data_IF_662214301800
#
_entry.id   IF_662214301800
#
_cell.length_a   1.000
_cell.length_b   1.000
_cell.length_c   1.000
_cell.angle_alpha   90.00
_cell.angle_beta   90.00
_cell.angle_gamma   90.00
#
_symmetry.space_group_name_H-M   'P 1'
#
loop_
_entity.id
_entity.type
_entity.pdbx_description
1 polymer ?
#
# COMPACT_ATOMS: atom_id res chain seq x y z
N UNK A 1 7.09 9.98 9.60
CA UNK A 1 6.91 10.22 8.39
C UNK A 1 4.84 10.45 7.94
N UNK A 2 4.79 11.49 8.08
CA UNK A 2 3.11 11.96 8.42
C UNK A 2 2.48 11.52 6.90
N UNK A 3 1.64 10.45 7.02
CA UNK A 3 1.18 10.22 5.37
C UNK A 3 -0.32 10.07 5.41
N UNK A 4 -1.00 10.24 4.04
CA UNK A 4 -2.46 10.14 3.58
C UNK A 4 -2.56 8.79 3.03
N UNK A 5 -3.18 7.49 4.46
CA UNK A 5 -3.03 6.46 3.47
C UNK A 5 -4.47 5.92 3.51
N UNK A 6 -4.84 5.69 2.38
CA UNK A 6 -5.87 5.39 1.46
C UNK A 6 -5.49 3.75 1.42
N UNK A 7 -7.07 3.05 1.09
CA UNK A 7 -6.55 1.75 1.04
C UNK A 7 -7.24 0.63 -0.17
N UNK A 8 -6.91 0.17 -0.73
CA UNK A 8 -7.03 -0.54 -1.73
C UNK A 8 -7.37 -2.50 -1.68
N UNK A 9 -7.66 -3.13 -2.76
CA UNK A 9 -7.81 -4.67 -2.60
C UNK A 9 -7.45 -5.26 -3.97
N UNK A 10 -6.36 -6.00 -4.38
CA UNK A 10 -5.59 -6.61 -5.68
C UNK A 10 -6.76 -6.89 -7.04
N UNK A 11 -8.49 -7.21 -6.48
CA UNK A 11 -9.23 -7.17 -7.26
C UNK A 11 -9.27 -6.36 -8.50
N UNK A 12 -10.21 -6.29 -9.64
CA UNK A 12 -11.13 -5.55 -10.33
C UNK A 12 -11.59 -4.61 -9.92
N UNK A 13 -12.31 -4.37 -8.34
CA UNK A 13 -12.79 -3.15 -8.11
C UNK A 13 -11.49 -2.15 -7.42
N UNK A 14 -10.99 -2.29 -7.25
CA UNK A 14 -9.55 -1.80 -7.04
C UNK A 14 -8.38 -1.13 -8.01
N UNK A 15 -8.28 -2.47 -9.12
CA UNK A 15 -6.88 -2.17 -9.58
C UNK A 15 -7.23 -2.44 -11.10
N UNK A 16 -8.66 -2.38 -11.62
CA UNK A 16 -9.28 -3.02 -13.26
C UNK A 16 -8.58 -3.58 -13.54
N UNK A 17 -8.10 -3.43 -14.97
CA UNK A 17 -7.30 -4.40 -15.86
C UNK A 17 -5.76 -4.58 -15.64
N UNK A 18 -5.57 -3.73 -14.30
CA UNK A 18 -4.13 -4.51 -13.53
C UNK A 18 -4.04 -5.39 -12.45
N UNK A 19 -5.53 -6.32 -12.08
CA UNK A 19 -5.52 -6.95 -11.33
C UNK A 19 -4.86 -8.36 -11.99
N UNK A 20 -3.83 -8.64 -11.92
CA UNK A 20 -2.86 -9.70 -11.90
C UNK A 20 -2.94 -10.30 -10.70
N UNK A 21 -2.64 -9.84 -9.41
CA UNK A 21 -2.16 -10.47 -8.75
C UNK A 21 -1.17 -10.45 -8.19
N UNK A 22 -0.21 -9.46 -8.56
CA UNK A 22 1.56 -9.14 -8.50
C UNK A 22 1.27 -8.12 -7.91
N UNK A 23 2.56 -7.62 -7.66
CA UNK A 23 2.66 -6.20 -7.26
C UNK A 23 3.43 -5.51 -8.11
N UNK A 24 4.15 -4.77 -8.21
CA UNK A 24 5.36 -4.43 -8.79
C UNK A 24 6.84 -4.68 -8.73
N UNK A 25 6.89 -5.09 -7.06
CA UNK A 25 7.89 -5.88 -6.69
C UNK A 25 7.83 -7.41 -7.63
N UNK A 26 7.26 -7.96 -8.08
CA UNK A 26 6.85 -8.98 -8.36
C UNK A 26 6.46 -10.21 -6.77
N UNK A 27 5.53 -9.47 -5.98
CA UNK A 27 5.32 -10.16 -4.53
C UNK A 27 3.99 -10.23 -5.11
N UNK A 28 3.35 -11.04 -4.50
CA UNK A 28 2.03 -11.81 -4.67
C UNK A 28 0.71 -10.79 -4.27
N UNK A 29 0.14 -10.08 -4.90
CA UNK A 29 -0.84 -8.57 -4.57
C UNK A 29 -2.07 -9.43 -3.14
N UNK A 30 -2.14 -10.62 -2.87
CA UNK A 30 -2.92 -10.88 -1.88
C UNK A 30 -2.18 -11.16 -0.77
N UNK A 31 -0.92 -11.01 -0.28
CA UNK A 31 -0.22 -10.99 1.17
C UNK A 31 -0.54 -8.99 1.19
N UNK A 32 -0.26 -8.79 2.63
CA UNK A 32 -0.18 -7.74 3.10
C UNK A 32 0.97 -6.67 2.73
N UNK A 33 0.49 -5.35 2.22
CA UNK A 33 1.72 -4.59 1.33
C UNK A 33 1.20 -3.15 1.60
N UNK A 34 2.29 -2.17 0.89
CA UNK A 34 1.75 -0.94 0.92
C UNK A 34 2.29 -0.56 -0.54
N UNK A 35 1.64 0.31 -1.49
CA UNK A 35 1.66 0.70 -2.73
C UNK A 35 2.34 2.48 -2.15
N UNK A 36 3.34 3.05 -2.52
CA UNK A 36 4.10 3.97 -2.17
C UNK A 36 4.46 4.95 -3.51
N UNK A 37 4.66 5.92 -3.24
CA UNK A 37 5.61 6.54 -4.31
C UNK A 37 7.22 6.19 -3.88
N UNK A 38 8.20 5.34 -5.02
CA UNK A 38 9.29 5.15 -4.52
C UNK A 38 10.44 6.39 -4.75
N UNK A 39 9.99 7.64 -5.24
CA UNK A 39 10.88 8.94 -5.03
C UNK A 39 10.90 9.23 -3.20
N UNK A 40 9.85 8.50 -2.61
CA UNK A 40 9.51 8.87 -1.33
C UNK A 40 9.94 7.90 -0.23
N UNK A 41 9.37 6.72 -0.74
CA UNK A 41 9.80 5.57 0.32
C UNK A 41 10.19 4.66 -0.98
N UNK A 42 11.85 3.68 -0.88
CA UNK A 42 12.31 3.38 -1.77
C UNK A 42 11.56 1.83 -1.37
N UNK A 43 10.91 1.02 -2.87
CA UNK A 43 10.80 -0.02 -3.10
C UNK A 43 11.63 -1.09 -1.92
N UNK A 44 10.83 -2.12 -1.59
CA UNK A 44 11.64 -3.06 0.04
C UNK A 44 12.04 -2.36 0.74
N UNK A 45 11.55 -1.20 1.06
CA UNK A 45 11.46 -0.77 2.46
C UNK A 45 10.21 -1.65 3.68
N UNK A 46 10.86 -1.66 4.90
CA UNK A 46 9.92 -2.32 5.45
C UNK A 46 9.17 -0.80 6.48
N UNK A 47 7.74 -1.07 6.83
CA UNK A 47 7.13 0.11 6.83
C UNK A 47 6.36 -0.26 7.83
N UNK A 48 6.20 0.16 8.93
CA UNK A 48 5.35 0.06 10.51
C UNK A 48 4.00 1.04 10.59
N UNK A 49 3.18 1.06 9.72
CA UNK A 49 1.73 1.56 9.66
C UNK A 49 0.94 0.91 10.71
N UNK A 50 0.94 2.38 11.94
CA UNK A 50 0.14 2.00 12.83
C UNK A 50 -1.42 1.90 12.61
N UNK A 51 -2.25 0.49 13.21
CA UNK A 51 -3.64 0.56 12.79
C UNK A 51 -3.68 -0.60 11.43
N UNK A 52 -2.45 -0.57 10.72
CA UNK A 52 -2.22 -2.10 9.71
C UNK A 52 -1.36 -3.28 10.30
N UNK A 53 -0.34 -2.72 10.14
CA UNK A 53 1.19 -3.64 10.64
C UNK A 53 2.40 -3.33 10.00
N UNK A 54 2.78 -3.96 10.51
CA UNK A 54 4.75 -3.50 9.55
C UNK A 54 4.31 -4.57 8.16
N UNK A 55 4.94 -3.73 6.88
CA UNK A 55 4.62 -4.55 6.13
C UNK A 55 6.33 -3.82 5.02
N UNK A 56 5.67 -4.43 3.99
CA UNK A 56 6.97 -4.64 2.72
C UNK A 56 6.35 -3.34 1.89
N UNK A 57 7.00 -2.48 1.40
CA UNK A 57 6.46 -1.15 0.21
C UNK A 57 7.02 -1.94 -0.91
N UNK A 58 6.33 -2.95 -1.46
CA UNK A 58 5.98 -3.63 -2.64
C UNK A 58 4.96 -3.19 -3.85
N UNK A 59 4.62 -2.31 -3.79
CA UNK A 59 4.03 -1.69 -4.97
C UNK A 59 3.88 -0.15 -5.06
N UNK A 60 3.45 0.03 -6.57
CA UNK A 60 3.33 1.66 -6.52
C UNK A 60 1.95 2.21 -7.72
N UNK A 61 1.31 3.43 -7.49
CA UNK A 61 0.25 3.41 -7.95
C UNK A 61 0.17 4.41 -8.50
N UNK A 62 -0.48 4.86 -9.46
CA UNK A 62 -0.33 5.99 -10.40
C UNK A 62 -0.61 7.76 -9.78
N UNK A 63 -1.48 7.32 -9.15
CA UNK A 63 -1.82 8.53 -7.91
C UNK A 63 -1.32 8.58 -6.57
N UNK A 64 0.01 7.27 -6.25
CA UNK A 64 0.87 7.37 -4.89
C UNK A 64 1.64 8.01 -5.24
N UNK A 65 1.57 9.43 -5.19
CA UNK A 65 2.56 10.25 -4.79
C UNK A 65 2.68 11.33 -3.78
N UNK A 66 4.21 11.50 -3.81
CA UNK A 66 4.31 12.61 -2.10
C UNK A 66 4.01 11.65 -0.94
N UNK A 67 3.58 12.11 -0.05
CA UNK A 67 3.22 11.93 1.16
C UNK A 67 2.10 10.82 1.39
N UNK A 68 1.76 10.04 0.16
CA UNK A 68 0.41 9.24 -0.36
C UNK A 68 1.13 7.67 0.28
N UNK A 69 0.62 7.15 0.69
CA UNK A 69 0.23 5.22 0.63
C UNK A 69 -1.05 4.91 0.21
N UNK A 70 -1.09 3.49 -0.05
CA UNK A 70 -1.78 2.63 -0.52
C UNK A 70 -2.20 1.52 0.11
N UNK A 71 -2.57 1.18 1.48
CA UNK A 71 -2.67 0.27 2.00
C UNK A 71 -3.35 -1.50 1.62
N UNK A 72 -2.88 -2.20 1.11
CA UNK A 72 -3.37 -3.37 0.62
C UNK A 72 -4.25 -4.51 1.76
N UNK A 73 -5.47 -4.50 1.16
CA UNK A 73 -6.33 -5.65 1.60
C UNK A 73 -6.58 -6.94 0.82
N UNK A 74 -6.85 -7.76 2.07
CA UNK A 74 -7.38 -8.64 0.79
C UNK A 74 -9.00 -9.12 0.11
N UNK A 75 -9.38 -8.21 0.72
CA UNK A 75 -11.16 -7.63 0.26
C UNK A 75 -11.29 -6.29 0.28
N UNK A 76 -12.31 -6.04 -1.01
CA UNK A 76 -12.68 -5.08 -0.69
C UNK A 76 -13.66 -4.52 0.72
N UNK A 77 -14.02 -5.06 1.05
CA UNK A 77 -14.75 -4.41 2.41
C UNK A 77 -14.00 -4.49 3.53
N UNK A 78 -12.78 -4.92 3.38
CA UNK A 78 -11.62 -4.38 5.02
C UNK A 78 -11.16 -3.53 4.25
N UNK A 79 -11.09 -2.87 2.75
CA UNK A 79 -10.14 -2.02 2.37
C UNK A 79 -11.30 -0.76 2.36
N UNK A 80 -12.69 -0.30 1.95
CA UNK A 80 -13.49 0.52 2.09
C UNK A 80 -13.67 0.43 3.85
N UNK A 81 -13.51 -0.16 4.47
CA UNK A 81 -13.56 0.10 6.17
C UNK A 81 -12.29 0.94 6.66
N UNK A 82 -11.10 0.92 5.89
CA UNK A 82 -9.97 1.49 6.66
C UNK A 82 -10.08 3.15 5.70
N UNK A 83 -10.72 3.28 4.42
CA UNK A 83 -11.15 4.62 4.02
C UNK A 83 -9.90 5.08 3.77
N UNK A 84 -9.71 6.24 4.35
CA UNK A 84 -8.61 7.59 3.63
C UNK A 84 -8.65 7.92 5.61
N UNK A 85 -7.18 7.62 5.91
CA UNK A 85 -6.79 8.17 7.48
C UNK A 85 -5.43 8.68 7.05
N UNK A 86 -5.41 9.84 7.96
CA UNK A 86 -3.77 10.38 8.17
C UNK A 86 -3.31 9.65 9.61
N UNK A 87 -2.07 9.36 9.10
CA UNK A 87 -0.65 8.20 10.15
C UNK A 87 0.54 8.74 9.82
N UNK A 88 1.13 8.32 11.61
CA UNK A 88 2.31 8.84 11.23
C UNK A 88 3.01 7.55 11.04
N UNK A 89 3.57 6.63 10.13
CA UNK A 89 4.12 6.10 9.90
C UNK A 89 5.84 5.98 9.65
N UNK A 90 6.39 4.67 10.49
CA UNK A 90 8.05 4.51 10.45
C UNK A 90 8.29 3.42 8.99
N UNK A 91 9.48 4.21 8.92
CA UNK A 91 9.93 3.59 7.23
C UNK A 91 11.42 2.90 8.38
N UNK A 92 11.79 1.87 7.97
CA UNK A 92 12.48 0.52 8.15
C UNK A 92 13.58 0.53 7.20
N UNK A 93 14.90 0.60 7.66
CA UNK A 93 15.87 -0.11 6.29
C UNK A 93 15.60 -1.30 6.01
N UNK A 94 15.55 -1.92 4.49
CA UNK A 94 15.01 -2.90 4.14
C UNK A 94 16.92 -4.01 4.18
#
# INVERSE_FOLDING_TARGET
MKVEATAYCPASCCCGKYADGITATGADAYTMGVAVDPKVIPLGSTVCIPGYGTVIADDVGGAIKGDKIDVRFRTHQEAREWGRQLRTITILRK
#
